data_IF_543091485837
#
_entry.id   IF_543091485837
#
_cell.length_a   1.000
_cell.length_b   1.000
_cell.length_c   1.000
_cell.angle_alpha   90.00
_cell.angle_beta   90.00
_cell.angle_gamma   90.00
#
_symmetry.space_group_name_H-M   'P 1'
#
loop_
_entity.id
_entity.type
_entity.pdbx_description
1 polymer ?
#
# COMPACT_ATOMS: atom_id res chain seq x y z
N UNK A 1 31.61 -5.68 -13.05
CA UNK A 1 32.34 -5.97 -12.29
C UNK A 1 32.08 -5.92 -10.50
N UNK A 2 31.75 -6.15 -10.08
CA UNK A 2 31.32 -6.05 -8.54
C UNK A 2 32.88 -6.13 -7.97
N UNK A 3 33.44 -4.90 -7.79
CA UNK A 3 34.37 -5.25 -6.78
C UNK A 3 34.38 -5.90 -5.23
N UNK A 4 35.53 -7.03 -5.04
CA UNK A 4 35.13 -7.71 -3.89
C UNK A 4 35.71 -6.71 -2.70
N UNK A 5 34.26 -6.19 -2.35
CA UNK A 5 34.93 -5.63 -1.17
C UNK A 5 34.16 -6.26 0.49
N UNK A 6 34.94 -6.36 1.73
CA UNK A 6 34.94 -7.12 2.46
C UNK A 6 33.44 -7.50 3.16
N UNK A 7 32.55 -8.10 3.20
CA UNK A 7 31.29 -8.30 3.80
C UNK A 7 31.18 -6.93 5.26
N UNK A 8 30.32 -6.39 5.42
CA UNK A 8 30.17 -5.51 6.84
C UNK A 8 29.86 -6.73 7.73
N UNK A 9 30.73 -6.80 8.70
CA UNK A 9 30.79 -7.48 9.82
C UNK A 9 30.22 -6.59 10.83
N UNK A 10 29.86 -5.42 11.39
CA UNK A 10 29.29 -4.79 12.34
C UNK A 10 28.12 -4.58 12.22
N UNK A 11 26.83 -5.26 11.67
CA UNK A 11 25.82 -5.71 11.59
C UNK A 11 25.66 -6.61 12.19
N UNK A 12 24.60 -7.13 13.38
CA UNK A 12 23.88 -7.95 13.79
C UNK A 12 22.49 -8.66 13.67
N UNK A 13 22.16 -7.70 12.98
CA UNK A 13 20.42 -7.60 12.97
C UNK A 13 20.08 -6.37 11.91
N UNK A 14 19.25 -6.94 10.84
CA UNK A 14 18.65 -6.08 10.26
C UNK A 14 17.29 -6.49 9.69
N UNK A 15 16.28 -5.17 10.24
CA UNK A 15 14.98 -5.55 10.11
C UNK A 15 14.59 -4.51 9.16
N UNK A 16 13.69 -5.07 7.76
CA UNK A 16 13.05 -4.97 6.75
C UNK A 16 11.70 -4.82 6.97
N UNK A 17 10.76 -3.21 6.75
CA UNK A 17 9.47 -3.35 6.65
C UNK A 17 9.39 -3.21 5.20
N UNK A 18 8.02 -3.34 5.05
CA UNK A 18 7.57 -3.51 3.77
C UNK A 18 8.33 -3.81 3.05
N UNK A 19 8.53 -5.04 2.95
CA UNK A 19 9.29 -5.57 2.35
C UNK A 19 8.82 -6.28 0.71
N UNK A 20 7.67 -6.11 0.62
CA UNK A 20 7.16 -6.57 -1.16
C UNK A 20 7.63 -5.40 -2.02
N UNK A 21 8.33 -4.37 -1.81
CA UNK A 21 8.59 -3.01 -2.55
C UNK A 21 10.42 -3.63 -2.93
N UNK A 22 10.40 -4.45 -2.24
CA UNK A 22 12.02 -4.92 -3.11
C UNK A 22 12.14 -6.29 -3.35
N UNK A 23 12.98 -5.94 -4.62
CA UNK A 23 13.04 -7.24 -5.37
C UNK A 23 14.07 -8.07 -5.22
N UNK A 24 14.34 -9.56 -5.70
CA UNK A 24 14.66 -10.57 -4.66
C UNK A 24 16.43 -10.07 -5.03
N UNK A 25 16.88 -9.41 -6.12
CA UNK A 25 18.03 -9.08 -6.01
C UNK A 25 18.60 -8.33 -5.20
N UNK A 26 18.01 -6.98 -4.60
CA UNK A 26 17.97 -6.60 -3.19
C UNK A 26 18.04 -7.40 -2.59
N UNK A 27 17.40 -8.35 -1.88
CA UNK A 27 17.15 -9.65 -0.90
C UNK A 27 18.96 -10.05 -1.08
N UNK A 28 19.32 -11.00 -2.02
CA UNK A 28 20.23 -11.54 -2.70
C UNK A 28 21.41 -10.62 -2.34
N UNK A 29 21.59 -9.33 -2.58
CA UNK A 29 22.92 -8.23 -2.47
C UNK A 29 22.84 -8.18 -1.00
N UNK A 30 22.12 -8.35 0.30
CA UNK A 30 22.12 -7.59 1.57
C UNK A 30 22.41 -8.98 1.75
N UNK A 31 21.87 -10.15 1.43
CA UNK A 31 22.81 -11.54 1.69
C UNK A 31 24.36 -12.34 1.60
N UNK A 32 24.40 -11.23 0.35
CA UNK A 32 26.06 -11.25 0.51
C UNK A 32 26.92 -10.38 0.81
N UNK A 33 26.32 -9.38 1.35
CA UNK A 33 27.17 -8.32 1.66
C UNK A 33 27.05 -8.33 3.14
N UNK A 34 26.25 -9.00 3.69
CA UNK A 34 26.45 -8.81 5.58
C UNK A 34 26.31 -10.04 5.94
N UNK A 35 27.43 -10.75 6.42
CA UNK A 35 27.78 -11.68 7.06
C UNK A 35 27.18 -12.11 8.27
N UNK A 36 26.31 -12.95 8.46
CA UNK A 36 26.61 -13.83 9.73
C UNK A 36 25.46 -12.84 10.50
N UNK A 37 24.60 -11.75 9.79
CA UNK A 37 23.25 -11.59 10.21
C UNK A 37 21.98 -12.26 10.53
N UNK A 38 20.91 -11.64 11.21
CA UNK A 38 20.18 -12.22 11.07
C UNK A 38 18.76 -11.43 11.40
N UNK A 39 17.93 -11.57 10.50
CA UNK A 39 16.49 -10.79 9.74
C UNK A 39 15.27 -10.68 10.65
N UNK A 40 14.51 -9.75 10.14
CA UNK A 40 13.17 -9.61 10.52
C UNK A 40 12.63 -8.94 9.20
N UNK A 41 12.04 -9.61 8.91
CA UNK A 41 11.66 -9.17 7.80
C UNK A 41 9.42 -9.16 7.43
N UNK A 42 9.16 -8.05 7.28
CA UNK A 42 7.94 -7.99 7.34
C UNK A 42 7.23 -7.23 6.15
N UNK A 43 5.91 -7.70 5.75
CA UNK A 43 5.30 -7.31 4.92
C UNK A 43 4.03 -7.61 4.21
N UNK A 44 3.86 -7.55 3.40
CA UNK A 44 2.34 -7.68 2.89
C UNK A 44 2.21 -7.62 1.20
N UNK A 45 2.63 -8.93 0.60
CA UNK A 45 2.65 -9.26 -0.93
C UNK A 45 1.34 -8.65 -1.78
N UNK A 46 0.28 -8.53 -0.78
CA UNK A 46 -0.98 -8.32 -1.43
C UNK A 46 -0.87 -6.68 -1.75
N UNK A 47 -0.22 -5.99 -1.25
CA UNK A 47 0.03 -4.41 -1.13
C UNK A 47 1.53 -4.11 -2.24
N UNK A 48 1.38 -5.08 -2.47
CA UNK A 48 2.97 -4.86 -4.06
C UNK A 48 2.40 -4.16 -5.17
N UNK A 49 2.40 -2.70 -5.34
CA UNK A 49 2.53 -2.20 -6.51
C UNK A 49 3.40 -1.93 -7.39
N UNK A 50 4.39 -2.80 -7.19
CA UNK A 50 5.58 -2.95 -8.13
C UNK A 50 5.91 -3.93 -8.51
N UNK A 51 4.42 -4.75 -9.09
CA UNK A 51 4.80 -6.05 -10.01
C UNK A 51 5.75 -6.49 -10.67
N UNK A 52 6.48 -5.92 -11.11
CA UNK A 52 7.65 -6.43 -12.07
C UNK A 52 8.75 -6.80 -11.46
N UNK A 53 9.29 -5.88 -10.54
CA UNK A 53 9.99 -6.12 -9.18
C UNK A 53 10.00 -6.26 -8.06
N UNK A 54 8.88 -6.45 -7.34
CA UNK A 54 9.05 -6.37 -6.19
C UNK A 54 8.47 -8.15 -5.92
N UNK A 55 8.24 -8.47 -4.49
CA UNK A 55 7.46 -9.65 -4.32
C UNK A 55 5.99 -9.62 -4.33
N UNK A 56 6.00 -10.74 -4.77
CA UNK A 56 4.86 -11.39 -5.64
C UNK A 56 3.89 -12.08 -4.57
N UNK A 57 5.26 -12.77 -3.71
CA UNK A 57 5.51 -14.20 -3.14
C UNK A 57 6.15 -14.43 -2.10
N UNK A 58 6.30 -15.47 -1.08
CA UNK A 58 7.11 -14.99 0.22
C UNK A 58 8.15 -16.73 0.08
N UNK A 59 7.69 -16.84 -1.63
CA UNK A 59 8.58 -18.57 -1.51
C UNK A 59 10.16 -18.58 -1.52
N UNK A 60 10.51 -17.22 -2.44
CA UNK A 60 11.72 -17.45 -2.86
C UNK A 60 12.29 -17.00 -1.81
N UNK A 61 12.05 -15.66 -1.18
CA UNK A 61 12.80 -15.51 -0.08
C UNK A 61 12.60 -16.04 1.10
N UNK A 62 11.83 -16.74 1.64
CA UNK A 62 11.93 -17.70 2.68
C UNK A 62 13.04 -18.74 2.27
N UNK A 63 13.28 -19.21 1.12
CA UNK A 63 14.38 -20.15 0.70
C UNK A 63 15.76 -19.76 0.75
N UNK A 64 15.78 -18.35 0.85
CA UNK A 64 17.14 -17.79 0.99
C UNK A 64 17.71 -17.50 2.35
N UNK A 65 16.23 -16.96 3.29
CA UNK A 65 16.59 -16.29 4.79
C UNK A 65 16.15 -17.56 5.82
N UNK A 66 15.66 -18.54 5.23
CA UNK A 66 15.16 -19.28 6.62
C UNK A 66 16.06 -20.54 6.04
N UNK A 67 16.86 -20.32 6.79
CA UNK A 67 17.94 -21.56 6.32
C UNK A 67 18.07 -21.96 7.84
N UNK A 68 18.25 -21.55 9.25
CA UNK A 68 18.25 -22.17 10.03
C UNK A 68 17.43 -23.07 11.06
N UNK A 69 17.23 -23.58 12.07
CA UNK A 69 16.73 -24.44 12.94
C UNK A 69 15.85 -23.59 13.60
N UNK A 70 16.20 -21.94 13.99
CA UNK A 70 15.24 -21.20 14.82
C UNK A 70 14.38 -20.40 13.46
N UNK A 71 14.61 -19.91 12.28
CA UNK A 71 14.21 -19.46 11.82
C UNK A 71 12.54 -19.77 11.53
N UNK A 72 11.52 -19.02 11.55
CA UNK A 72 10.46 -18.98 12.05
C UNK A 72 9.99 -18.20 10.61
N UNK A 73 8.57 -18.21 9.92
CA UNK A 73 7.62 -17.48 9.00
C UNK A 73 5.87 -17.94 9.90
N UNK A 74 5.38 -16.57 10.30
CA UNK A 74 4.08 -16.04 10.82
C UNK A 74 3.46 -15.31 9.93
N UNK A 75 2.32 -15.49 9.96
CA UNK A 75 1.45 -14.48 9.40
C UNK A 75 0.46 -14.16 10.28
N UNK A 76 0.45 -12.33 10.35
CA UNK A 76 -0.53 -12.04 10.63
C UNK A 76 -1.85 -11.27 10.28
N UNK A 77 -2.91 -12.18 10.74
CA UNK A 77 -4.06 -12.29 9.80
C UNK A 77 -5.01 -10.99 10.03
N UNK A 78 -5.07 -10.76 11.37
CA UNK A 78 -5.94 -10.36 11.96
C UNK A 78 -5.79 -8.44 11.47
N UNK A 79 -6.65 -8.04 10.91
CA UNK A 79 -6.63 -6.22 10.28
C UNK A 79 -7.61 -5.27 11.69
N UNK A 80 -6.85 -4.36 12.25
CA UNK A 80 -6.95 -3.33 13.08
C UNK A 80 -7.78 -2.05 11.92
N UNK A 81 -7.52 -2.14 11.45
CA UNK A 81 -7.25 -0.45 10.50
C UNK A 81 -8.82 -0.49 9.77
N UNK A 82 -9.01 -1.72 8.85
CA UNK A 82 -10.12 -1.30 8.55
C UNK A 82 -11.38 -2.03 9.10
N UNK A 83 -12.85 -1.64 8.20
CA UNK A 83 -13.70 -2.17 8.77
C UNK A 83 -14.35 -3.75 8.44
N UNK A 84 -15.35 -4.13 8.39
CA UNK A 84 -15.71 -5.56 7.72
C UNK A 84 -15.62 -5.45 6.46
N UNK A 85 -16.70 -4.53 6.23
CA UNK A 85 -17.08 -4.61 4.79
C UNK A 85 -15.99 -4.06 3.96
N UNK A 86 -14.88 -2.80 4.46
CA UNK A 86 -14.23 -2.55 3.65
C UNK A 86 -12.68 -3.93 3.42
N UNK A 87 -12.78 -4.52 4.50
CA UNK A 87 -11.88 -5.82 4.23
C UNK A 87 -12.53 -6.91 3.24
N UNK A 88 -13.91 -7.33 3.63
CA UNK A 88 -14.50 -8.23 2.36
C UNK A 88 -14.98 -7.71 1.23
N UNK A 89 -14.43 -6.19 0.69
CA UNK A 89 -14.46 -6.47 -0.54
C UNK A 89 -13.33 -6.31 -0.93
N UNK A 90 -12.31 -5.58 -0.56
CA UNK A 90 -10.43 -6.14 -0.77
C UNK A 90 -10.58 -7.56 -0.84
N UNK A 91 -10.72 -8.35 -0.13
CA UNK A 91 -10.36 -9.95 -0.09
C UNK A 91 -11.09 -9.93 -1.29
N UNK A 92 -12.33 -9.88 -2.10
CA UNK A 92 -13.52 -10.28 -3.01
C UNK A 92 -12.01 -10.04 -4.36
N UNK A 93 -11.93 -8.71 -4.59
CA UNK A 93 -11.15 -7.81 -5.04
C UNK A 93 -9.89 -9.20 -5.46
N UNK A 94 -9.12 -9.55 -4.34
CA UNK A 94 -8.24 -10.23 -4.49
C UNK A 94 -8.32 -11.56 -5.02
N UNK A 95 -9.22 -12.31 -4.52
CA UNK A 95 -9.87 -13.47 -5.21
C UNK A 95 -10.08 -13.67 -6.69
N UNK A 96 -9.99 -12.60 -7.10
CA UNK A 96 -10.10 -12.62 -9.02
C UNK A 96 -8.47 -12.48 -9.55
N UNK A 97 -7.58 -12.30 -9.02
CA UNK A 97 -6.23 -12.06 -9.05
C UNK A 97 -5.44 -13.85 -9.14
N UNK A 98 -4.47 -13.91 -9.55
CA UNK A 98 -3.72 -15.09 -10.31
C UNK A 98 -2.20 -15.27 -8.73
N UNK A 99 -2.46 -15.06 -7.59
CA UNK A 99 -1.57 -14.80 -6.71
C UNK A 99 -2.20 -15.27 -5.32
N UNK A 100 -1.12 -15.43 -4.66
CA UNK A 100 -1.12 -16.47 -2.99
C UNK A 100 -1.14 -15.27 -2.28
N UNK A 101 -2.95 -15.56 -1.89
CA UNK A 101 -3.79 -14.86 -1.29
C UNK A 101 -3.34 -15.32 0.61
N UNK A 102 -3.11 -14.26 1.15
CA UNK A 102 -3.50 -14.61 2.69
C UNK A 102 -4.44 -13.71 3.15
N UNK A 103 -5.75 -14.27 3.23
CA UNK A 103 -7.08 -13.32 3.42
C UNK A 103 -7.04 -12.45 4.84
N UNK A 104 -7.51 -11.84 4.95
CA UNK A 104 -6.93 -10.46 6.30
C UNK A 104 -8.52 -11.08 6.79
N UNK A 105 -8.59 -11.61 8.10
CA UNK A 105 -9.68 -11.43 9.27
C UNK A 105 -9.55 -10.10 10.14
N UNK A 106 -11.11 -9.04 9.99
CA UNK A 106 -11.18 -7.73 10.48
C UNK A 106 -11.48 -8.30 11.56
N UNK A 107 -11.02 -7.19 12.23
CA UNK A 107 -12.06 -7.34 14.00
C UNK A 107 -13.48 -6.83 13.91
N UNK A 108 -13.90 -7.20 14.40
CA UNK A 108 -15.50 -7.00 14.59
C UNK A 108 -15.92 -5.27 14.97
N UNK A 109 -15.44 -4.49 13.72
CA UNK A 109 -15.73 -3.18 13.56
C UNK A 109 -16.31 -3.11 11.76
N UNK A 110 -17.61 -2.37 12.04
CA UNK A 110 -18.34 -2.19 11.33
C UNK A 110 -18.38 -0.75 11.04
N UNK A 111 -18.45 -0.27 9.50
CA UNK A 111 -18.63 0.57 8.69
C UNK A 111 -19.50 0.64 7.98
N UNK A 112 -19.55 1.97 7.17
CA UNK A 112 -20.19 1.49 6.05
C UNK A 112 -20.21 1.00 4.30
N UNK A 113 -20.72 0.61 3.91
CA UNK A 113 -20.88 -0.38 2.97
C UNK A 113 -19.91 -0.02 1.80
N UNK A 114 -18.71 -0.23 0.73
CA UNK A 114 -18.13 0.16 -0.40
C UNK A 114 -19.23 0.25 -1.48
N UNK A 115 -19.05 1.25 -1.88
CA UNK A 115 -19.72 1.76 -3.33
C UNK A 115 -19.24 1.78 -4.11
N UNK A 116 -19.85 0.79 -5.27
CA UNK A 116 -19.17 1.12 -6.57
C UNK A 116 -19.96 1.82 -7.70
N UNK A 117 -19.96 2.32 -8.36
CA UNK A 117 -20.34 3.47 -8.89
C UNK A 117 -20.32 3.24 -10.64
N UNK A 118 -20.57 2.80 -10.96
CA UNK A 118 -20.32 3.33 -13.18
C UNK A 118 -20.65 4.45 -13.92
N UNK A 119 -20.33 5.22 -13.80
CA UNK A 119 -20.03 6.44 -14.77
C UNK A 119 -20.08 6.64 -16.46
N UNK A 120 -21.04 6.65 -16.78
CA UNK A 120 -20.92 6.56 -18.57
C UNK A 120 -20.39 7.62 -18.96
N UNK A 121 -19.77 8.81 -18.06
CA UNK A 121 -19.01 9.21 -18.97
C UNK A 121 -17.70 10.48 -17.85
N UNK A 122 -17.56 11.03 -18.14
CA UNK A 122 -16.25 12.20 -17.48
C UNK A 122 -16.55 13.25 -16.62
N UNK A 123 -18.19 14.02 -17.02
CA UNK A 123 -18.54 15.04 -16.52
C UNK A 123 -19.75 14.28 -15.49
N UNK A 124 -20.11 13.00 -15.19
CA UNK A 124 -21.21 12.47 -14.53
C UNK A 124 -20.45 11.58 -12.85
N UNK A 125 -18.54 11.56 -13.82
CA UNK A 125 -17.64 10.92 -12.44
C UNK A 125 -17.32 12.00 -12.00
N UNK A 126 -17.19 13.34 -12.50
CA UNK A 126 -16.75 14.38 -11.92
C UNK A 126 -17.89 14.96 -11.10
N UNK A 127 -19.20 14.32 -11.83
CA UNK A 127 -20.90 15.30 -10.17
C UNK A 127 -20.19 14.46 -9.27
N UNK A 128 -20.72 13.25 -9.33
CA UNK A 128 -20.87 12.36 -8.46
C UNK A 128 -19.54 12.07 -7.36
N UNK A 129 -18.37 12.46 -7.50
CA UNK A 129 -17.25 12.81 -6.98
C UNK A 129 -17.27 13.87 -6.59
N UNK A 130 -18.17 14.74 -6.71
CA UNK A 130 -18.19 16.50 -6.08
C UNK A 130 -19.29 16.34 -4.93
N UNK A 131 -20.07 15.35 -5.45
CA UNK A 131 -21.29 15.72 -4.70
C UNK A 131 -20.72 14.24 -3.32
N UNK A 132 -20.63 13.33 -3.66
CA UNK A 132 -19.55 12.62 -2.28
C UNK A 132 -18.69 12.85 -1.43
N UNK A 133 -18.01 13.74 -2.10
CA UNK A 133 -17.08 14.60 -1.07
C UNK A 133 -17.53 15.74 -0.20
N UNK A 134 -18.68 16.12 -0.61
CA UNK A 134 -19.27 16.60 -0.09
C UNK A 134 -20.49 16.44 1.31
N UNK A 135 -20.56 15.21 0.97
CA UNK A 135 -21.25 14.60 1.71
C UNK A 135 -20.69 14.13 2.42
N UNK A 136 -19.17 13.28 2.25
CA UNK A 136 -18.32 12.96 3.52
C UNK A 136 -18.28 14.30 4.61
N UNK A 137 -17.95 15.34 3.83
CA UNK A 137 -17.49 16.82 4.69
C UNK A 137 -18.63 17.02 5.55
N UNK A 138 -19.88 16.78 5.15
CA UNK A 138 -20.71 16.95 5.72
C UNK A 138 -21.22 15.99 7.11
N UNK A 139 -21.24 14.84 7.16
CA UNK A 139 -20.53 13.81 7.68
C UNK A 139 -19.65 13.75 8.64
N UNK A 140 -18.98 14.54 8.52
CA UNK A 140 -17.51 14.55 9.13
C UNK A 140 -16.44 14.39 9.59
N UNK A 141 -15.92 13.64 7.87
CA UNK A 141 -15.05 13.44 7.51
C UNK A 141 -13.94 14.43 7.56
N UNK A 142 -12.60 14.22 7.99
CA UNK A 142 -11.59 15.32 8.11
C UNK A 142 -10.69 15.35 7.14
N UNK A 143 -10.34 13.30 6.49
CA UNK A 143 -9.20 13.07 5.75
C UNK A 143 -9.62 12.65 4.78
N UNK A 144 -10.06 12.98 3.44
CA UNK A 144 -10.58 12.79 2.37
C UNK A 144 -9.74 12.32 0.99
N UNK A 145 -9.19 11.26 0.67
CA UNK A 145 -8.60 10.83 -0.68
C UNK A 145 -9.45 10.92 -1.81
N UNK A 146 -9.54 11.54 -3.29
CA UNK A 146 -9.27 11.28 -4.00
C UNK A 146 -8.23 10.39 -4.89
N UNK A 147 -7.99 8.72 -5.28
CA UNK A 147 -6.94 8.19 -5.47
C UNK A 147 -7.13 8.28 -7.06
N UNK A 148 -5.91 8.26 -7.75
CA UNK A 148 -6.18 7.96 -9.08
C UNK A 148 -4.79 7.03 -9.65
N UNK A 149 -4.79 6.39 -10.83
CA UNK A 149 -4.13 5.32 -11.45
C UNK A 149 -2.78 5.64 -11.21
N UNK A 150 -2.31 6.78 -12.16
CA UNK A 150 -1.43 7.53 -12.03
C UNK A 150 -0.90 9.59 -11.73
N UNK A 151 -0.15 9.94 -11.84
CA UNK A 151 0.26 11.29 -11.67
C UNK A 151 -0.39 12.48 -12.47
N UNK A 152 -0.52 11.85 -14.35
CA UNK A 152 -1.19 12.39 -15.40
C UNK A 152 -2.69 12.30 -14.74
N UNK A 153 -3.23 11.57 -14.50
CA UNK A 153 -4.89 11.16 -14.00
C UNK A 153 -5.13 12.44 -12.48
N UNK A 154 -4.22 12.01 -11.78
CA UNK A 154 -4.47 13.09 -10.46
C UNK A 154 -4.07 14.36 -10.95
N UNK A 155 -3.56 14.86 -11.37
CA UNK A 155 -3.41 16.41 -11.77
C UNK A 155 -4.58 16.98 -12.82
N UNK A 156 -5.05 16.17 -13.29
CA UNK A 156 -6.11 16.45 -14.14
C UNK A 156 -7.21 16.67 -13.27
N UNK A 157 -7.86 15.60 -12.30
CA UNK A 157 -8.75 15.23 -11.88
C UNK A 157 -8.88 16.35 -10.42
N UNK A 158 -7.59 16.98 -9.81
CA UNK A 158 -7.23 17.47 -8.79
C UNK A 158 -7.68 19.37 -9.57
N UNK A 159 -7.00 19.79 -11.17
CA UNK A 159 -7.32 20.95 -11.90
C UNK A 159 -8.98 20.98 -11.82
N UNK A 160 -9.80 19.79 -12.25
CA UNK A 160 -11.05 19.49 -12.05
C UNK A 160 -11.66 20.27 -10.87
N UNK A 161 -11.53 18.61 -10.14
CA UNK A 161 -12.10 19.18 -8.63
C UNK A 161 -11.61 20.50 -7.96
N UNK A 162 -10.88 21.13 -8.34
CA UNK A 162 -10.33 22.79 -7.65
C UNK A 162 -11.69 23.65 -8.00
N UNK A 163 -12.72 23.58 -8.86
CA UNK A 163 -13.24 24.61 -9.50
C UNK A 163 -14.60 24.33 -8.20
N UNK A 164 -15.10 23.01 -7.72
CA UNK A 164 -16.21 22.72 -6.88
C UNK A 164 -15.50 22.51 -5.51
N UNK A 165 -14.48 22.07 -4.68
CA UNK A 165 -14.23 21.80 -3.54
C UNK A 165 -12.85 22.38 -3.17
N UNK A 166 -12.46 22.59 -1.94
CA UNK A 166 -11.05 23.12 -1.97
C UNK A 166 -10.09 21.58 -1.51
N UNK A 167 -9.09 21.72 -2.51
CA UNK A 167 -8.09 20.71 -2.62
C UNK A 167 -7.07 21.32 -2.05
N UNK A 168 -6.27 20.14 -0.99
CA UNK A 168 -5.01 20.68 0.29
C UNK A 168 -3.89 20.24 -0.82
N UNK A 169 -2.94 21.61 -1.15
CA UNK A 169 -1.79 21.14 -2.05
C UNK A 169 -1.12 20.31 -0.98
N UNK A 170 -0.69 18.93 -1.30
CA UNK A 170 -0.16 18.06 -0.80
C UNK A 170 1.87 18.28 -1.56
N UNK A 171 2.08 18.32 -0.55
CA UNK A 171 3.46 18.45 -0.83
C UNK A 171 4.50 16.62 -0.63
N UNK A 172 4.15 16.30 -2.12
CA UNK A 172 4.54 14.94 -1.89
C UNK A 172 5.96 14.51 -1.58
N UNK A 173 6.55 15.39 -2.07
CA UNK A 173 8.42 14.87 -1.40
C UNK A 173 8.44 15.45 -0.29
N UNK A 174 8.02 15.93 0.50
CA UNK A 174 7.87 16.08 2.20
C UNK A 174 6.75 14.99 2.51
N UNK A 175 5.81 14.17 2.29
CA UNK A 175 4.99 13.73 2.74
C UNK A 175 4.09 14.38 3.88
N UNK A 176 3.68 15.57 3.72
CA UNK A 176 3.14 16.12 4.63
C UNK A 176 1.76 16.09 4.05
N UNK A 177 0.81 15.41 4.75
CA UNK A 177 -0.42 15.42 4.43
C UNK A 177 -1.37 15.90 6.10
N UNK A 178 -2.13 16.60 4.92
CA UNK A 178 -2.94 17.60 6.38
C UNK A 178 -4.63 17.26 6.11
N UNK A 179 -5.35 17.47 6.93
CA UNK A 179 -6.67 17.48 6.91
C UNK A 179 -7.85 18.32 5.62
N UNK A 180 -8.40 17.49 5.14
CA UNK A 180 -9.31 17.97 3.99
C UNK A 180 -8.68 17.31 2.86
N UNK A 181 -9.30 17.72 1.69
CA UNK A 181 -9.25 17.12 0.23
C UNK A 181 -8.30 16.79 -0.44
N UNK A 182 -7.82 15.47 -0.60
CA UNK A 182 -6.61 15.26 -1.27
C UNK A 182 -6.75 14.75 -2.33
N UNK A 183 -5.53 15.00 -3.63
CA UNK A 183 -6.09 14.00 -5.07
C UNK A 183 -4.67 13.31 -5.23
N UNK A 184 -4.33 12.12 -5.08
CA UNK A 184 -3.41 11.54 -5.18
C UNK A 184 -3.36 10.34 -6.25
N UNK A 185 -2.05 10.24 -6.70
CA UNK A 185 -1.81 8.86 -7.45
C UNK A 185 -2.00 7.35 -6.31
N UNK A 186 -2.17 6.78 -7.48
CA UNK A 186 -2.11 5.05 -5.77
C UNK A 186 -0.46 5.22 -5.52
N UNK A 187 0.48 5.29 -6.14
CA UNK A 187 2.10 5.05 -6.34
C UNK A 187 2.08 5.87 -4.38
N UNK A 188 1.68 6.82 -4.25
CA UNK A 188 1.72 7.90 -2.77
C UNK A 188 0.37 7.63 -1.87
N UNK A 189 -0.18 6.46 -1.89
CA UNK A 189 -0.83 6.33 -1.17
C UNK A 189 -0.86 5.31 -0.29
N UNK A 190 0.11 4.48 -0.20
CA UNK A 190 0.86 3.30 0.42
C UNK A 190 1.48 3.80 1.68
N UNK A 191 0.87 3.11 2.85
CA UNK A 191 1.23 3.78 4.19
C UNK A 191 -0.07 4.87 4.92
N UNK A 192 -0.42 5.43 3.78
CA UNK A 192 -1.61 6.80 4.34
C UNK A 192 -2.99 5.81 4.82
N UNK A 193 -3.43 6.43 6.22
CA UNK A 193 -4.37 6.17 6.68
C UNK A 193 -5.82 7.33 6.43
N UNK A 194 -7.27 7.34 5.65
CA UNK A 194 -7.94 8.32 5.46
C UNK A 194 -9.21 8.25 6.26
N UNK A 195 -10.65 8.79 6.66
CA UNK A 195 -11.27 8.63 6.98
C UNK A 195 -12.52 7.45 6.67
#
# INVERSE_FOLDING_TARGET
RIKETDPVRETSHVVIDEAQDFGMMSYRCLHYCLYGCTYTIMGDTSQNIHFEYGLNDWEELKKLILTGTFDAFGLLRKSYRNTVEISEFANEILRHGDFSIYPVEPIIRHGNPVQTVACPDENKLLADTVTTIKKWQQDGYETIAVICRDEAEAEQAAEKLKKYVKIVETDLEKAEFGDGVMVLPVSYTKGLEFD
#
